data_IF_386913564605
#
_entry.id   IF_386913564605
#
_cell.length_a   1.000
_cell.length_b   1.000
_cell.length_c   1.000
_cell.angle_alpha   90.00
_cell.angle_beta   90.00
_cell.angle_gamma   90.00
#
_symmetry.space_group_name_H-M   'P 1'
#
loop_
_entity.id
_entity.type
_entity.pdbx_description
1 polymer ?
#
# COMPACT_ATOMS: atom_id res chain seq x y z
N UNK A 1 -0.59 1.42 0.34
CA UNK A 1 0.47 1.89 0.24
C UNK A 1 1.07 0.89 0.35
N UNK A 2 2.48 0.53 -0.08
CA UNK A 2 3.64 -0.36 -0.08
C UNK A 2 5.08 0.20 -0.11
N UNK A 3 5.61 0.01 1.18
CA UNK A 3 7.09 0.51 1.19
C UNK A 3 7.94 1.48 0.88
N UNK A 4 6.68 2.70 1.48
CA UNK A 4 6.83 4.58 1.39
C UNK A 4 7.53 4.99 2.41
N UNK A 5 8.24 5.69 2.24
CA UNK A 5 8.68 7.07 3.50
C UNK A 5 6.95 7.38 3.62
N UNK A 6 7.01 7.18 4.73
CA UNK A 6 5.24 8.71 5.59
C UNK A 6 5.99 9.78 6.70
N UNK A 7 5.98 11.03 6.17
CA UNK A 7 6.11 11.66 6.94
C UNK A 7 5.00 11.95 7.91
N UNK A 8 5.60 13.24 9.04
CA UNK A 8 4.69 13.37 10.26
C UNK A 8 3.48 14.08 9.69
N UNK A 9 2.92 14.57 8.65
CA UNK A 9 1.81 15.14 8.01
C UNK A 9 0.76 14.15 7.78
N UNK A 10 0.79 12.77 7.72
CA UNK A 10 -0.09 11.67 7.90
C UNK A 10 -0.82 11.80 9.30
N UNK A 11 -1.88 12.15 9.25
CA UNK A 11 -2.86 11.96 10.30
C UNK A 11 -3.41 10.73 10.98
N UNK A 12 -2.97 10.08 12.23
CA UNK A 12 -2.62 9.14 12.82
C UNK A 12 -4.14 8.20 12.59
N UNK A 13 -5.66 8.74 12.21
CA UNK A 13 -6.28 7.93 11.18
C UNK A 13 -6.18 7.62 9.88
N UNK A 14 -5.24 8.20 9.33
CA UNK A 14 -4.47 7.66 7.62
C UNK A 14 -6.02 8.01 6.62
N UNK A 15 -7.00 7.93 6.87
CA UNK A 15 -7.71 7.73 6.06
C UNK A 15 -8.91 8.70 6.39
N UNK A 16 -9.71 9.13 5.65
CA UNK A 16 -10.48 10.12 5.66
C UNK A 16 -12.35 9.59 5.27
N UNK A 17 -13.05 9.43 5.48
CA UNK A 17 -14.22 9.06 4.56
C UNK A 17 -14.16 9.99 3.31
N UNK A 18 -14.87 9.25 2.21
CA UNK A 18 -15.57 10.52 1.16
C UNK A 18 -16.77 11.44 1.59
N UNK A 19 -18.27 10.05 1.78
CA UNK A 19 -19.19 11.04 2.45
C UNK A 19 -19.87 9.69 3.66
N UNK A 20 -19.88 10.66 4.63
CA UNK A 20 -20.75 9.77 5.91
C UNK A 20 -19.63 8.15 5.98
N UNK A 21 -20.64 7.50 5.99
CA UNK A 21 -20.30 5.66 5.69
C UNK A 21 -20.30 5.13 4.46
N UNK A 22 -20.57 5.81 3.49
CA UNK A 22 -20.20 5.28 1.61
C UNK A 22 -18.99 4.16 1.82
N UNK A 23 -19.11 3.15 1.18
CA UNK A 23 -17.99 2.16 0.83
C UNK A 23 -16.87 1.93 2.12
N UNK A 24 -17.05 2.44 2.95
CA UNK A 24 -16.35 1.76 4.30
C UNK A 24 -16.27 0.57 4.64
N UNK A 25 -17.51 -0.29 4.16
CA UNK A 25 -17.33 -1.99 4.29
C UNK A 25 -17.25 -2.41 2.79
N UNK A 26 -17.04 -1.89 1.54
CA UNK A 26 -16.45 -2.21 0.79
C UNK A 26 -15.01 -2.16 -0.17
N UNK A 27 -14.33 -0.87 0.61
CA UNK A 27 -13.39 -0.68 -0.13
C UNK A 27 -12.04 -1.48 0.16
N UNK A 28 -11.29 -1.09 0.06
CA UNK A 28 -9.80 -2.01 0.19
C UNK A 28 -8.70 -1.05 0.41
N UNK A 29 -8.45 -0.47 1.62
CA UNK A 29 -7.04 0.22 1.74
C UNK A 29 -6.07 -0.76 2.53
N UNK A 30 -4.99 -0.63 2.17
CA UNK A 30 -3.82 -1.10 3.67
C UNK A 30 -2.41 -0.82 2.98
N UNK A 31 -1.85 -0.86 3.99
CA UNK A 31 -0.73 -0.59 4.18
C UNK A 31 0.57 -1.52 4.40
N UNK A 32 1.40 -1.82 4.28
CA UNK A 32 2.68 -2.72 4.13
C UNK A 32 3.92 -2.49 3.95
N UNK A 33 4.98 -2.43 4.87
CA UNK A 33 6.41 -2.13 5.13
C UNK A 33 6.30 -0.43 4.59
N UNK A 34 5.87 0.12 5.13
CA UNK A 34 6.27 1.32 5.56
C UNK A 34 7.07 2.20 6.83
N UNK A 35 7.69 3.20 6.48
CA UNK A 35 8.66 3.78 7.32
C UNK A 35 8.05 5.34 7.57
N UNK A 36 9.06 5.72 8.80
CA UNK A 36 8.95 7.18 8.62
C UNK A 36 7.84 7.85 10.14
N UNK A 37 7.80 8.80 10.59
CA UNK A 37 6.85 9.03 11.79
C UNK A 37 5.33 9.12 11.27
N UNK A 38 4.99 8.87 10.45
CA UNK A 38 3.50 8.70 10.23
C UNK A 38 2.84 7.54 9.66
N UNK A 39 3.89 6.18 9.32
CA UNK A 39 3.89 5.10 9.13
C UNK A 39 3.11 3.92 10.57
N UNK A 40 3.39 4.78 11.68
CA UNK A 40 2.10 4.04 12.72
C UNK A 40 1.07 3.58 12.15
N UNK A 41 0.42 3.04 12.77
CA UNK A 41 -0.60 2.11 12.00
C UNK A 41 -2.02 2.08 12.81
N UNK A 42 -1.18 1.84 14.39
CA UNK A 42 -2.08 1.42 15.81
C UNK A 42 -3.19 2.57 15.70
N UNK A 43 -3.46 3.60 15.18
CA UNK A 43 -4.31 5.00 15.51
C UNK A 43 -5.17 4.95 13.93
N UNK A 44 -4.82 3.84 12.85
CA UNK A 44 -6.11 3.74 12.23
C UNK A 44 -7.31 3.75 12.31
N UNK A 45 -8.02 4.12 11.36
CA UNK A 45 -9.56 3.75 11.40
C UNK A 45 -9.98 2.50 10.99
N UNK A 46 -10.45 1.37 11.62
CA UNK A 46 -11.10 0.28 11.85
C UNK A 46 -12.14 -0.24 11.12
N UNK A 47 -12.32 0.69 9.62
CA UNK A 47 -13.46 0.28 8.84
C UNK A 47 -13.32 -1.27 8.28
N UNK A 48 -14.44 -1.85 8.33
CA UNK A 48 -14.53 -3.19 7.22
C UNK A 48 -13.34 -3.02 6.41
N UNK A 49 -12.98 -1.96 5.25
CA UNK A 49 -12.43 -1.61 4.04
C UNK A 49 -10.73 -1.98 3.78
N UNK A 50 -10.69 -1.35 5.55
CA UNK A 50 -9.31 -1.26 5.88
C UNK A 50 -8.73 -2.87 6.12
N UNK A 51 -7.81 -3.35 5.32
CA UNK A 51 -7.32 -4.72 6.00
C UNK A 51 -6.08 -4.83 5.71
N UNK A 52 -5.67 -5.64 6.48
CA UNK A 52 -3.92 -6.05 7.06
C UNK A 52 -3.50 -6.75 5.63
N UNK A 53 -2.15 -6.10 5.61
CA UNK A 53 -1.80 -6.79 4.90
C UNK A 53 -0.06 -7.12 5.05
N UNK A 54 -0.07 -9.06 4.54
CA UNK A 54 1.39 -9.40 4.53
C UNK A 54 2.29 -9.29 2.53
N UNK A 55 3.27 -9.67 2.59
CA UNK A 55 4.14 -9.87 2.07
C UNK A 55 3.22 -10.45 0.67
N UNK A 56 3.05 -11.53 0.88
CA UNK A 56 2.45 -12.17 -0.22
C UNK A 56 1.06 -11.42 -0.66
N UNK A 57 0.21 -10.76 -0.25
CA UNK A 57 -0.69 -10.16 -0.03
C UNK A 57 -0.26 -8.27 -1.34
N UNK A 58 0.51 -7.86 -0.23
CA UNK A 58 1.50 -6.92 -0.82
C UNK A 58 1.80 -7.30 -2.26
N UNK A 59 2.49 -8.08 -2.48
CA UNK A 59 3.23 -8.76 -3.62
C UNK A 59 1.91 -9.05 -5.10
N UNK A 60 0.88 -9.10 -4.61
CA UNK A 60 -0.32 -8.97 -5.48
C UNK A 60 -0.60 -7.05 -6.21
N UNK A 61 0.24 -6.07 -5.42
CA UNK A 61 0.34 -5.07 -6.12
C UNK A 61 1.15 -4.49 -6.45
N UNK A 62 2.33 -5.38 -6.27
CA UNK A 62 3.72 -4.88 -7.36
C UNK A 62 3.40 -4.77 -8.87
N UNK A 63 4.63 -4.32 -9.44
CA UNK A 63 4.67 -3.98 -10.78
C UNK A 63 4.30 -4.94 -11.51
N UNK A 64 4.85 -6.18 -11.42
CA UNK A 64 4.62 -7.62 -11.75
C UNK A 64 3.67 -7.80 -10.84
N UNK A 65 2.88 -8.19 -9.95
CA UNK A 65 1.70 -8.75 -9.93
C UNK A 65 0.35 -8.25 -10.43
N UNK A 66 0.35 -6.76 -10.34
CA UNK A 66 -0.50 -5.92 -10.75
C UNK A 66 -0.72 -5.74 -12.00
N UNK A 67 0.14 -5.58 -13.17
CA UNK A 67 0.78 -5.05 -14.25
C UNK A 67 1.28 -6.21 -15.33
N UNK A 68 1.72 -6.97 -14.61
CA UNK A 68 2.89 -7.44 -15.71
C UNK A 68 3.94 -7.17 -15.99
N UNK A 69 4.67 -5.98 -15.35
CA UNK A 69 5.40 -4.83 -16.10
C UNK A 69 5.92 -5.82 -16.87
N UNK A 70 7.31 -7.04 -16.35
CA UNK A 70 8.29 -7.24 -16.93
C UNK A 70 7.96 -7.37 -18.25
N UNK A 71 6.87 -7.70 -18.53
CA UNK A 71 6.48 -8.34 -20.33
C UNK A 71 6.39 -7.11 -20.89
N UNK A 72 6.60 -5.44 -20.61
CA UNK A 72 6.42 -4.51 -21.40
C UNK A 72 7.47 -3.30 -21.23
N UNK A 73 7.40 -3.60 -19.83
CA UNK A 73 8.30 -1.65 -19.40
C UNK A 73 9.36 -2.09 -20.19
N UNK A 74 10.80 -3.06 -19.99
CA UNK A 74 11.58 -2.92 -20.38
C UNK A 74 12.22 -2.32 -21.90
N UNK A 75 10.90 -3.05 -22.54
CA UNK A 75 10.89 -2.58 -23.87
C UNK A 75 11.18 -0.86 -23.85
N UNK A 76 10.30 -0.14 -23.50
CA UNK A 76 10.28 1.48 -22.86
C UNK A 76 12.05 2.09 -22.76
N UNK A 77 12.78 1.23 -22.27
CA UNK A 77 14.21 1.40 -21.78
C UNK A 77 14.18 2.27 -20.47
N UNK A 78 13.15 2.25 -19.75
CA UNK A 78 12.83 2.42 -18.56
C UNK A 78 13.44 1.55 -17.24
N UNK A 79 13.79 1.62 -16.31
CA UNK A 79 14.77 1.33 -15.58
C UNK A 79 13.18 0.68 -14.59
N UNK A 80 12.98 -0.97 -14.39
CA UNK A 80 12.06 -1.69 -13.68
C UNK A 80 12.62 -2.90 -12.36
N UNK A 81 11.94 -1.97 -11.34
CA UNK A 81 11.47 -3.25 -10.20
C UNK A 81 10.48 -3.79 -10.07
N UNK A 82 10.20 -4.50 -10.42
CA UNK A 82 9.28 -5.73 -10.64
C UNK A 82 8.53 -6.04 -9.43
N UNK A 83 8.85 -6.10 -8.26
CA UNK A 83 8.60 -6.36 -7.19
C UNK A 83 8.80 -6.07 -6.07
N UNK A 84 7.92 -6.46 -4.85
CA UNK A 84 8.78 -5.49 -3.56
C UNK A 84 9.97 -6.09 -3.19
N UNK A 85 10.69 -5.21 -2.41
CA UNK A 85 11.51 -5.13 -1.63
C UNK A 85 11.52 -6.20 -0.49
N UNK A 86 12.86 -7.20 -0.48
CA UNK A 86 12.63 -8.01 0.51
C UNK A 86 12.67 -7.90 1.76
N UNK A 87 12.06 -8.02 2.67
CA UNK A 87 11.74 -6.93 4.12
C UNK A 87 12.38 -7.98 5.06
N UNK A 88 13.86 -7.67 5.28
CA UNK A 88 14.62 -8.93 6.46
C UNK A 88 14.14 -8.40 7.28
N UNK A 89 13.60 -9.57 7.75
CA UNK A 89 12.83 -9.62 9.41
C UNK A 89 14.26 -9.16 10.60
#
# INVERSE_FOLDING_TARGET
ILQSDLGDLIHPDGWLPWDGQMYLNTLTYSEFGNRGPGAIMEKRVKWKGVKNSDFSRAQKFSAQGFMKASVWVPQTGVPLNPDLLDVKS
#
